data_IF_211920502499
#
_entry.id   IF_211920502499
#
_cell.length_a   1.000
_cell.length_b   1.000
_cell.length_c   1.000
_cell.angle_alpha   90.00
_cell.angle_beta   90.00
_cell.angle_gamma   90.00
#
_symmetry.space_group_name_H-M   'P 1'
#
loop_
_entity.id
_entity.type
_entity.pdbx_description
1 polymer ?
#
# COMPACT_ATOMS: atom_id res chain seq x y z
N UNK A 1 -16.53 -3.62 -3.30
CA UNK A 1 -15.82 -2.81 -2.51
C UNK A 1 -14.99 -2.76 -1.45
N UNK A 2 -16.78 -3.40 -0.37
CA UNK A 2 -16.53 -2.90 1.04
C UNK A 2 -15.71 -4.07 1.69
N UNK A 3 -15.88 -5.62 1.24
CA UNK A 3 -14.44 -6.59 1.44
C UNK A 3 -13.42 -5.87 1.23
N UNK A 4 -12.68 -5.80 0.09
CA UNK A 4 -11.60 -5.24 -0.14
C UNK A 4 -10.66 -3.99 0.54
N UNK A 5 -11.54 -3.20 0.69
CA UNK A 5 -11.30 -1.80 1.49
C UNK A 5 -11.45 -2.14 3.04
N UNK A 6 -12.83 -2.96 3.66
CA UNK A 6 -12.27 -3.51 5.03
C UNK A 6 -11.10 -4.43 4.81
N UNK A 7 -10.42 -5.32 4.37
CA UNK A 7 -9.44 -6.14 4.39
C UNK A 7 -8.23 -4.98 4.00
N UNK A 8 -8.16 -4.21 3.83
CA UNK A 8 -6.48 -3.33 3.33
C UNK A 8 -6.67 -2.13 4.76
N UNK A 9 -7.88 -2.06 5.05
CA UNK A 9 -8.05 -0.91 6.64
C UNK A 9 -7.54 -2.32 7.44
N UNK A 10 -7.99 -3.48 7.98
CA UNK A 10 -7.75 -4.21 8.83
C UNK A 10 -6.31 -4.15 8.38
N UNK A 11 -5.34 -4.45 7.77
CA UNK A 11 -3.67 -4.19 7.20
C UNK A 11 -3.13 -3.22 8.31
N UNK A 12 -3.92 -2.31 7.21
CA UNK A 12 -3.28 -0.77 8.44
C UNK A 12 -3.07 -0.82 9.93
N UNK A 13 -4.18 -1.37 10.24
CA UNK A 13 -4.60 -1.22 11.79
C UNK A 13 -4.01 -2.04 12.32
N UNK A 14 -3.28 -3.36 11.46
CA UNK A 14 -2.30 -4.22 11.80
C UNK A 14 -0.85 -3.81 12.35
N UNK A 15 -0.67 -3.12 11.00
CA UNK A 15 0.49 -2.49 10.90
C UNK A 15 0.91 -1.52 12.09
N UNK A 16 -0.06 -0.16 12.58
CA UNK A 16 0.19 0.55 13.47
C UNK A 16 0.87 -0.55 14.78
N UNK A 17 0.06 -1.21 14.97
CA UNK A 17 0.32 -2.38 15.84
C UNK A 17 1.98 -3.00 15.84
N UNK A 18 1.98 -3.48 14.86
CA UNK A 18 2.83 -4.32 14.72
C UNK A 18 4.74 -3.41 14.75
N UNK A 19 4.45 -2.28 13.97
CA UNK A 19 5.51 -1.69 14.45
C UNK A 19 6.04 -1.21 15.89
N UNK A 20 5.04 -1.39 16.83
CA UNK A 20 5.32 -0.90 18.00
C UNK A 20 6.38 -2.25 18.82
N UNK A 21 5.65 -3.02 17.96
CA UNK A 21 6.04 -4.64 18.37
C UNK A 21 7.60 -4.95 17.92
N UNK A 22 7.74 -4.66 16.98
CA UNK A 22 8.71 -4.93 16.01
C UNK A 22 9.70 -4.09 16.46
N UNK A 23 9.93 -2.97 16.65
CA UNK A 23 10.94 -1.94 16.81
C UNK A 23 11.44 -2.17 18.28
N UNK A 24 10.93 -3.41 19.09
CA UNK A 24 11.82 -3.76 20.31
C UNK A 24 12.67 -4.82 19.70
N UNK A 25 12.60 -5.10 18.93
CA UNK A 25 13.74 -6.16 18.14
C UNK A 25 14.51 -5.29 16.91
N UNK A 26 14.47 -4.21 16.68
CA UNK A 26 15.03 -3.78 15.50
C UNK A 26 14.69 -3.97 14.41
N UNK A 27 13.68 -4.40 14.09
CA UNK A 27 13.01 -3.88 13.00
C UNK A 27 11.80 -3.08 12.73
N UNK A 28 12.36 -2.34 11.56
CA UNK A 28 11.07 -1.54 10.78
C UNK A 28 9.98 -1.75 9.89
N UNK A 29 8.77 -1.30 10.23
CA UNK A 29 7.37 -1.51 9.43
C UNK A 29 7.13 -0.26 8.89
N UNK A 30 7.10 -0.60 7.72
CA UNK A 30 6.73 0.92 6.42
C UNK A 30 5.29 -0.32 5.90
N UNK A 31 4.36 0.73 6.52
CA UNK A 31 2.76 0.65 5.84
C UNK A 31 2.77 1.95 4.68
N UNK A 32 2.58 0.84 3.70
CA UNK A 32 2.98 1.53 2.18
C UNK A 32 1.39 1.60 1.53
N UNK A 33 0.91 2.33 0.95
CA UNK A 33 -0.56 2.74 0.65
C UNK A 33 -0.69 3.38 -0.85
N UNK A 34 -0.23 2.85 -1.70
CA UNK A 34 -0.42 3.47 -2.88
C UNK A 34 -2.10 3.29 -3.50
N UNK A 35 -2.48 4.57 -4.52
CA UNK A 35 -3.70 4.43 -5.11
C UNK A 35 -3.49 3.22 -6.18
N UNK A 36 -4.43 3.46 -6.93
CA UNK A 36 -4.79 2.21 -8.56
C UNK A 36 -3.70 2.51 -8.83
N UNK A 37 -2.89 1.03 -9.27
CA UNK A 37 -1.78 0.92 -9.74
C UNK A 37 -2.01 -0.05 -10.95
N UNK A 38 -1.10 0.38 -12.17
CA UNK A 38 -2.00 -0.36 -13.39
C UNK A 38 -0.84 -2.02 -13.58
N UNK A 39 -1.09 -2.40 -12.44
CA UNK A 39 -0.44 -3.67 -12.09
C UNK A 39 -1.11 -5.00 -13.02
N UNK A 40 -2.42 -4.87 -13.72
CA UNK A 40 -3.42 -5.63 -14.48
C UNK A 40 -4.05 -6.60 -13.10
N UNK A 41 -3.83 -6.46 -12.05
CA UNK A 41 -4.87 -7.13 -10.91
C UNK A 41 -6.17 -6.85 -10.77
N UNK A 42 -6.82 -5.78 -11.42
CA UNK A 42 -8.37 -4.96 -11.28
C UNK A 42 -8.39 -5.92 -12.76
N UNK A 43 -8.20 -6.71 -13.77
CA UNK A 43 -8.80 -7.50 -14.69
C UNK A 43 -8.50 -8.91 -14.51
N UNK A 44 -7.73 -9.26 -13.64
CA UNK A 44 -7.47 -10.90 -13.05
C UNK A 44 -8.37 -10.76 -11.62
N UNK A 45 -9.23 -10.15 -10.97
CA UNK A 45 -9.92 -10.38 -9.45
C UNK A 45 -10.33 -11.94 -9.58
N UNK A 46 -9.72 -12.23 -8.75
CA UNK A 46 -10.60 -13.73 -8.45
C UNK A 46 -11.97 -13.62 -7.48
N UNK A 47 -12.03 -12.78 -6.61
CA UNK A 47 -13.35 -12.50 -6.24
C UNK A 47 -13.85 -11.48 -6.35
N UNK A 48 -15.27 -10.63 -7.10
CA UNK A 48 -15.65 -9.27 -6.65
C UNK A 48 -15.37 -8.68 -7.94
N UNK A 49 -16.34 -7.31 -8.44
CA UNK A 49 -16.45 -6.76 -9.88
C UNK A 49 -15.23 -5.50 -9.32
N UNK A 50 -14.34 -4.84 -10.07
CA UNK A 50 -13.71 -3.71 -9.73
C UNK A 50 -14.62 -2.67 -10.20
N UNK A 51 -14.42 -1.82 -9.90
CA UNK A 51 -15.18 -0.85 -9.78
C UNK A 51 -14.55 0.20 -11.09
N UNK A 52 -15.29 1.24 -11.89
CA UNK A 52 -14.99 2.11 -12.77
C UNK A 52 -13.84 2.72 -12.22
N UNK A 53 -12.35 2.31 -12.42
CA UNK A 53 -11.24 3.47 -11.74
C UNK A 53 -10.68 4.68 -13.02
N UNK A 54 -10.73 5.53 -12.71
CA UNK A 54 -9.31 6.48 -13.52
C UNK A 54 -8.47 5.85 -13.84
N UNK A 55 -7.39 6.21 -14.27
CA UNK A 55 -6.01 5.91 -15.06
C UNK A 55 -5.56 5.41 -13.56
N UNK A 56 -4.54 4.53 -13.36
CA UNK A 56 -4.07 4.19 -12.17
C UNK A 56 -2.23 4.82 -12.71
N UNK A 57 -1.47 4.58 -11.52
CA UNK A 57 -0.28 4.81 -11.60
C UNK A 57 0.65 3.71 -12.02
N UNK A 58 1.84 4.03 -12.70
CA UNK A 58 3.07 2.89 -13.34
C UNK A 58 3.10 2.34 -12.38
N UNK A 59 3.16 0.63 -12.43
CA UNK A 59 3.94 0.09 -11.37
C UNK A 59 5.39 0.42 -10.80
N UNK A 60 6.40 0.53 -12.30
CA UNK A 60 7.60 0.90 -11.56
C UNK A 60 7.72 2.24 -10.93
N UNK A 61 7.18 2.97 -11.09
CA UNK A 61 6.71 4.52 -10.45
C UNK A 61 6.33 4.21 -8.67
N UNK A 62 5.21 3.13 -8.79
CA UNK A 62 5.40 2.64 -7.53
C UNK A 62 6.33 2.27 -6.41
N UNK A 63 6.78 1.74 -7.26
CA UNK A 63 8.18 0.39 -6.70
C UNK A 63 8.74 1.24 -6.35
N UNK A 64 9.77 2.16 -7.64
CA UNK A 64 10.57 3.61 -6.51
C UNK A 64 10.25 3.89 -5.86
N UNK A 65 8.90 4.65 -5.56
CA UNK A 65 8.39 5.48 -3.97
C UNK A 65 8.83 4.95 -3.46
N UNK A 66 7.85 3.04 -3.03
CA UNK A 66 8.66 2.28 -2.02
C UNK A 66 9.90 2.14 -1.56
N UNK A 67 10.57 2.11 -2.90
CA UNK A 67 12.24 1.73 -2.69
C UNK A 67 12.86 3.16 -1.36
N UNK A 68 12.51 4.44 -1.99
CA UNK A 68 12.98 5.32 -1.60
C UNK A 68 12.87 5.45 0.03
N UNK A 69 11.35 5.05 0.03
CA UNK A 69 10.68 5.32 1.54
C UNK A 69 11.34 4.05 2.26
N UNK A 70 12.02 3.29 1.40
CA UNK A 70 12.73 1.77 2.57
C UNK A 70 14.08 2.66 2.83
N UNK A 71 14.84 3.35 2.29
CA UNK A 71 16.20 3.56 1.92
C UNK A 71 16.13 5.21 3.17
N UNK A 72 15.00 6.05 2.78
CA UNK A 72 15.04 7.18 3.71
C UNK A 72 14.69 6.77 5.61
N UNK A 73 14.54 5.54 5.17
CA UNK A 73 13.61 5.23 6.40
C UNK A 73 12.13 5.33 7.26
N UNK A 74 11.47 5.69 6.39
CA UNK A 74 10.06 6.12 6.52
C UNK A 74 9.25 5.26 7.09
N UNK A 75 8.46 5.30 7.83
CA UNK A 75 7.31 4.57 8.15
C UNK A 75 5.89 4.50 7.71
N UNK A 76 5.57 5.34 7.38
CA UNK A 76 4.33 5.90 6.71
C UNK A 76 4.40 6.27 5.55
N UNK A 77 4.19 5.88 4.38
CA UNK A 77 4.06 5.84 3.01
C UNK A 77 2.28 6.27 2.37
N UNK A 78 1.47 6.92 2.91
CA UNK A 78 0.18 7.25 2.59
C UNK A 78 0.06 7.38 0.91
N UNK A 79 -1.34 7.52 0.29
CA UNK A 79 -1.72 7.87 -0.92
C UNK A 79 -0.72 8.89 -1.52
N UNK A 80 -0.93 10.12 -0.92
CA UNK A 80 -0.20 11.14 -1.50
C UNK A 80 1.18 11.25 -1.86
N UNK A 81 1.46 10.36 -1.19
CA UNK A 81 2.94 9.89 -1.31
C UNK A 81 3.25 9.97 -3.10
N UNK A 82 2.43 9.14 -3.77
CA UNK A 82 2.77 8.67 -4.78
C UNK A 82 2.33 9.61 -6.23
N UNK A 83 1.43 10.52 -5.83
CA UNK A 83 0.99 11.72 -6.50
C UNK A 83 1.60 12.75 -7.24
N UNK A 84 3.10 12.99 -6.69
CA UNK A 84 3.60 13.68 -6.92
C UNK A 84 4.64 13.67 -8.22
#
# INVERSE_FOLDING_TARGET
>A
MVAYGASKAAVRAFDEGLAREARRKGVRVLDARPPHTETGLAGRAIAGTAPKMGEGLEPATVARVICDAIESGATDLGSAAFVG
#
